data_IF_835529886146
#
_entry.id   IF_835529886146
#
_cell.length_a   1.000
_cell.length_b   1.000
_cell.length_c   1.000
_cell.angle_alpha   90.00
_cell.angle_beta   90.00
_cell.angle_gamma   90.00
#
_symmetry.space_group_name_H-M   'P 1'
#
loop_
_entity.id
_entity.type
_entity.pdbx_description
1 polymer ?
#
# COMPACT_ATOMS: atom_id res chain seq x y z
N UNK A 1 12.25 -56.12 -5.27
CA UNK A 1 12.71 -54.59 -4.56
C UNK A 1 11.66 -53.52 -5.30
N UNK A 2 10.88 -53.23 -4.09
CA UNK A 2 10.10 -51.60 -4.66
C UNK A 2 10.79 -50.31 -4.38
N UNK A 3 11.16 -49.54 -5.59
CA UNK A 3 11.87 -47.76 -5.76
C UNK A 3 10.81 -47.26 -4.56
N UNK A 4 11.78 -46.35 -3.56
CA UNK A 4 11.01 -45.37 -2.99
C UNK A 4 10.48 -44.55 -3.68
N UNK A 5 9.12 -44.48 -3.28
CA UNK A 5 8.53 -42.83 -3.97
C UNK A 5 8.98 -41.80 -3.52
N UNK A 6 9.17 -40.67 -4.33
CA UNK A 6 10.09 -38.87 -3.64
C UNK A 6 8.43 -38.99 -3.20
N UNK A 7 8.40 -38.25 -2.05
CA UNK A 7 7.36 -37.57 -1.56
C UNK A 7 7.92 -36.30 -1.96
N UNK A 8 7.28 -35.26 -2.86
CA UNK A 8 7.63 -34.07 -3.56
C UNK A 8 6.85 -33.26 -2.56
N UNK A 9 7.87 -32.97 -1.42
CA UNK A 9 7.23 -31.76 -0.39
C UNK A 9 6.72 -30.58 -1.20
N UNK A 10 5.60 -30.14 -1.03
CA UNK A 10 4.98 -29.04 -1.75
C UNK A 10 5.88 -28.00 -0.94
N UNK A 11 7.22 -27.63 -1.28
CA UNK A 11 7.44 -25.66 -0.96
C UNK A 11 6.11 -25.13 -0.98
N UNK A 12 5.58 -25.07 0.07
CA UNK A 12 5.06 -23.42 -0.41
C UNK A 12 5.89 -22.40 -0.30
N UNK A 13 6.79 -22.01 -1.16
CA UNK A 13 8.03 -21.21 -0.79
C UNK A 13 7.50 -19.94 -1.43
N UNK A 14 7.13 -18.92 -0.48
CA UNK A 14 7.37 -17.58 -0.43
C UNK A 14 7.34 -17.00 -1.80
N UNK A 15 6.07 -16.23 -2.15
CA UNK A 15 5.87 -15.09 -2.99
C UNK A 15 6.77 -14.38 -3.45
N UNK A 16 7.95 -14.44 -3.86
CA UNK A 16 9.54 -13.92 -4.63
C UNK A 16 9.58 -12.30 -4.27
N UNK A 17 10.29 -12.00 -4.00
CA UNK A 17 10.99 -10.91 -3.73
C UNK A 17 9.75 -9.74 -4.54
N UNK A 18 9.81 -8.27 -4.17
CA UNK A 18 8.80 -7.57 -5.28
C UNK A 18 9.73 -7.63 -6.10
N UNK A 19 10.93 -7.26 -6.61
CA UNK A 19 11.04 -6.86 -7.93
C UNK A 19 11.68 -8.83 -8.65
N UNK A 20 11.12 -9.45 -7.97
CA UNK A 20 11.25 -10.85 -9.15
C UNK A 20 9.82 -11.09 -9.49
N UNK A 21 8.64 -10.59 -8.66
CA UNK A 21 7.55 -10.13 -9.18
C UNK A 21 7.13 -9.43 -10.23
N UNK A 22 7.89 -8.18 -10.35
CA UNK A 22 8.02 -7.40 -11.00
C UNK A 22 8.79 -7.70 -12.38
N UNK A 23 9.77 -8.46 -12.43
CA UNK A 23 10.65 -8.98 -13.15
C UNK A 23 9.58 -10.26 -14.38
N UNK A 24 9.02 -10.33 -13.67
CA UNK A 24 7.90 -11.94 -14.05
C UNK A 24 6.76 -11.01 -15.38
N UNK A 25 6.74 -9.71 -14.88
CA UNK A 25 5.68 -8.91 -15.77
C UNK A 25 6.40 -7.70 -16.51
N UNK A 26 8.01 -7.40 -17.39
CA UNK A 26 8.08 -6.55 -18.05
C UNK A 26 7.02 -5.68 -18.38
N UNK A 27 6.19 -5.95 -19.45
CA UNK A 27 5.60 -5.71 -20.55
C UNK A 27 4.05 -4.44 -19.58
N UNK A 28 4.22 -5.36 -18.62
CA UNK A 28 3.04 -4.21 -17.73
C UNK A 28 4.00 -3.15 -16.74
N UNK A 29 5.23 -3.10 -16.32
CA UNK A 29 6.08 -1.96 -15.94
C UNK A 29 5.93 -1.13 -17.16
N UNK A 30 6.48 -1.36 -18.16
CA UNK A 30 6.65 0.01 -19.23
C UNK A 30 5.18 0.29 -19.71
N UNK A 31 4.37 -0.71 -20.11
CA UNK A 31 2.73 0.30 -19.99
C UNK A 31 2.46 1.62 -19.62
N UNK A 32 3.30 2.18 -18.72
CA UNK A 32 3.54 3.32 -18.03
C UNK A 32 1.89 3.63 -16.92
N UNK A 33 1.02 3.09 -17.36
CA UNK A 33 -0.15 3.37 -16.50
C UNK A 33 0.32 2.99 -14.89
N UNK A 34 1.38 3.05 -14.31
CA UNK A 34 1.45 3.42 -12.36
C UNK A 34 0.10 3.91 -11.98
N UNK A 35 -0.75 3.09 -11.30
CA UNK A 35 -2.11 4.09 -10.45
C UNK A 35 -1.07 4.65 -9.38
N UNK A 36 -0.87 5.84 -9.45
CA UNK A 36 -0.14 6.46 -8.19
C UNK A 36 -1.39 6.81 -7.46
N UNK A 37 -1.22 6.51 -6.05
CA UNK A 37 -1.95 6.83 -4.47
C UNK A 37 -1.35 7.53 -4.33
N UNK A 38 -2.05 8.78 -2.89
CA UNK A 38 -1.35 9.20 -2.16
C UNK A 38 -2.16 8.67 -0.84
N UNK A 39 -1.53 8.76 0.31
CA UNK A 39 -2.22 8.25 1.89
C UNK A 39 -1.31 9.18 3.08
N UNK A 40 -2.30 9.11 3.89
CA UNK A 40 -1.84 8.93 5.39
C UNK A 40 -1.62 8.36 6.20
N UNK A 41 -0.37 8.30 7.16
CA UNK A 41 -0.31 7.83 8.42
C UNK A 41 -0.75 8.83 9.15
N UNK A 42 -1.60 8.77 9.69
CA UNK A 42 -2.12 9.61 10.76
C UNK A 42 -1.60 8.78 11.80
N UNK A 43 -1.11 9.49 13.06
CA UNK A 43 -1.21 9.26 14.38
C UNK A 43 -0.95 10.23 15.39
N UNK A 44 -0.91 9.45 16.81
CA UNK A 44 -1.13 10.68 17.72
C UNK A 44 0.14 9.84 18.88
N UNK A 45 0.99 11.00 19.66
CA UNK A 45 1.24 10.91 20.96
C UNK A 45 0.67 10.03 22.21
N UNK A 46 0.75 9.34 23.31
CA UNK A 46 -0.03 8.50 24.03
C UNK A 46 1.01 8.93 25.08
N UNK A 47 -0.21 9.76 26.70
CA UNK A 47 0.64 9.99 27.32
C UNK A 47 1.87 10.87 27.48
N UNK A 48 2.67 11.05 28.03
CA UNK A 48 3.87 12.09 27.78
C UNK A 48 5.17 11.95 26.92
N UNK A 49 4.46 11.08 25.63
CA UNK A 49 5.19 10.72 24.24
C UNK A 49 5.85 9.24 23.99
N UNK A 50 5.75 8.59 24.89
CA UNK A 50 6.50 7.42 24.96
C UNK A 50 5.76 6.27 23.68
N UNK A 51 4.13 6.40 24.16
CA UNK A 51 3.43 6.13 22.96
C UNK A 51 2.96 6.98 21.78
N UNK A 52 2.61 5.25 20.65
CA UNK A 52 2.59 6.07 18.88
C UNK A 52 0.99 5.43 18.88
N UNK A 53 -0.12 5.56 18.95
CA UNK A 53 -1.09 5.07 17.95
C UNK A 53 -1.20 5.48 16.68
N UNK A 54 -1.30 4.64 16.07
CA UNK A 54 -1.41 5.05 14.11
C UNK A 54 -3.20 4.62 13.95
N UNK A 55 -3.78 5.24 13.21
CA UNK A 55 -4.99 5.01 12.57
C UNK A 55 -4.88 4.27 11.35
N UNK A 56 -5.63 2.72 11.30
CA UNK A 56 -5.65 2.13 10.05
C UNK A 56 -7.54 2.26 9.88
N UNK A 57 -7.84 1.72 8.58
CA UNK A 57 -9.41 1.73 8.38
C UNK A 57 -9.36 0.00 8.02
N UNK A 58 -10.49 -0.38 7.76
CA UNK A 58 -10.45 -1.58 7.56
C UNK A 58 -11.93 -1.21 5.90
N UNK A 59 -10.93 -1.70 4.70
CA UNK A 59 -11.43 -1.99 3.17
C UNK A 59 -12.41 -2.62 3.94
N UNK A 60 -13.92 -2.28 2.98
CA UNK A 60 -15.21 -2.79 3.04
C UNK A 60 -15.42 -4.12 1.92
N UNK A 61 -14.71 -4.98 0.74
CA UNK A 61 -14.48 -5.30 -0.23
C UNK A 61 -13.97 -6.29 0.81
N UNK A 62 -12.47 -5.95 1.19
CA UNK A 62 -11.57 -7.20 1.53
C UNK A 62 -11.34 -7.13 3.05
N UNK A 63 -11.87 -6.45 3.96
CA UNK A 63 -11.47 -6.48 5.51
C UNK A 63 -10.51 -6.45 5.50
N UNK A 64 -9.59 -5.95 4.82
CA UNK A 64 -7.88 -5.98 5.37
C UNK A 64 -8.05 -4.17 5.71
N UNK A 65 -6.68 -4.52 6.81
CA UNK A 65 -6.37 -3.01 7.55
C UNK A 65 -5.41 -2.00 6.17
N UNK A 66 -5.79 -0.89 6.14
CA UNK A 66 -5.31 0.14 5.52
C UNK A 66 -4.65 1.23 5.83
N UNK A 67 -3.94 2.28 5.26
CA UNK A 67 -3.71 3.77 5.73
C UNK A 67 -5.20 4.49 5.05
N UNK A 68 -5.29 5.34 5.43
CA UNK A 68 -6.70 6.17 4.34
C UNK A 68 -5.54 6.57 3.18
N UNK A 69 -5.94 6.64 2.25
CA UNK A 69 -5.48 6.66 1.07
C UNK A 69 -6.06 6.85 -0.29
N UNK A 70 -5.72 7.59 -1.32
CA UNK A 70 -6.96 8.01 -2.67
C UNK A 70 -5.74 8.01 -3.47
N UNK A 71 -6.86 9.07 -4.90
CA UNK A 71 -6.10 9.19 -6.11
C UNK A 71 -5.75 10.85 -5.85
N UNK A 72 -4.97 10.87 -7.31
CA UNK A 72 -4.05 11.87 -7.52
C UNK A 72 -5.44 13.08 -7.80
N UNK A 73 -5.32 13.83 -7.08
CA UNK A 73 -6.59 15.43 -6.86
C UNK A 73 -6.11 16.10 -8.03
N UNK A 74 -6.27 17.12 -9.04
CA UNK A 74 -6.26 17.30 -10.48
C UNK A 74 -5.70 19.17 -9.24
N UNK A 75 -4.51 19.50 -9.18
CA UNK A 75 -4.65 21.23 -8.76
C UNK A 75 -3.88 20.87 -7.55
N UNK A 76 -3.87 19.84 -6.97
CA UNK A 76 -3.72 19.39 -5.11
C UNK A 76 -1.92 19.28 -5.17
N UNK A 77 -1.72 19.39 -4.18
CA UNK A 77 -0.03 19.00 -3.81
C UNK A 77 -0.09 17.29 -3.10
N UNK A 78 0.60 16.75 -3.66
CA UNK A 78 0.31 15.07 -2.97
C UNK A 78 0.23 15.28 -1.65
N UNK A 79 0.98 15.90 -0.68
CA UNK A 79 -0.08 16.05 1.01
C UNK A 79 -0.68 16.56 1.47
N UNK A 80 -1.33 17.49 0.69
CA UNK A 80 -2.41 17.95 0.75
C UNK A 80 -3.87 17.03 0.21
N UNK A 81 -3.58 16.40 -1.00
CA UNK A 81 -4.21 14.97 -1.64
C UNK A 81 -4.61 14.06 -0.25
N UNK A 82 -3.23 13.16 0.30
CA UNK A 82 -2.99 12.53 1.23
C UNK A 82 -4.14 12.85 2.92
N UNK A 83 -4.31 14.02 3.29
CA UNK A 83 -4.51 15.39 4.46
C UNK A 83 -6.33 15.09 4.12
N UNK A 84 -6.73 15.54 2.75
CA UNK A 84 -8.07 15.46 2.16
C UNK A 84 -8.61 14.01 2.47
N UNK A 85 -7.99 12.96 1.97
CA UNK A 85 -8.01 11.43 1.67
C UNK A 85 -8.52 11.14 3.35
N UNK A 86 -7.16 11.25 4.21
CA UNK A 86 -7.88 10.81 5.66
C UNK A 86 -8.82 11.74 6.39
N UNK A 87 -9.11 12.62 5.94
CA UNK A 87 -10.49 13.18 6.19
C UNK A 87 -11.60 12.58 5.77
N UNK A 88 -11.74 12.48 4.42
CA UNK A 88 -12.53 11.49 4.18
C UNK A 88 -13.06 10.38 4.37
N UNK A 89 -11.67 9.52 4.24
CA UNK A 89 -12.24 7.97 4.81
C UNK A 89 -11.95 7.92 6.25
N UNK A 90 -11.50 8.86 6.89
CA UNK A 90 -11.30 8.09 8.44
C UNK A 90 -11.77 9.61 9.44
N UNK A 91 -12.28 10.57 8.86
CA UNK A 91 -13.11 11.79 9.43
C UNK A 91 -11.80 12.55 10.17
N UNK A 92 -10.08 12.11 9.85
CA UNK A 92 -9.32 12.44 10.91
C UNK A 92 -8.83 14.17 10.17
N UNK A 93 -8.29 14.79 10.82
CA UNK A 93 -7.92 16.09 10.61
C UNK A 93 -6.43 16.19 11.57
N UNK A 94 -5.51 16.47 10.67
CA UNK A 94 -3.95 17.10 11.28
C UNK A 94 -3.02 17.47 10.62
N UNK A 95 -1.90 17.83 10.96
CA UNK A 95 -0.87 18.88 10.43
C UNK A 95 0.11 17.68 9.71
N UNK A 96 -0.16 17.65 8.17
CA UNK A 96 0.62 16.75 7.02
C UNK A 96 1.61 17.27 6.48
N UNK A 97 2.91 16.56 6.56
CA UNK A 97 4.17 16.81 6.13
C UNK A 97 4.33 17.26 4.90
N UNK A 98 5.17 17.75 4.54
CA UNK A 98 5.46 18.28 2.77
C UNK A 98 6.18 17.10 2.08
N UNK A 99 7.12 16.48 3.05
CA UNK A 99 8.08 15.69 2.74
C UNK A 99 7.19 14.30 2.91
N UNK A 100 7.18 13.46 2.10
CA UNK A 100 6.56 12.12 2.20
C UNK A 100 7.49 10.89 3.36
N UNK A 101 6.87 10.21 4.05
CA UNK A 101 7.28 9.20 5.00
C UNK A 101 7.98 8.26 3.91
N UNK A 102 7.94 7.51 2.89
CA UNK A 102 8.08 7.17 2.15
C UNK A 102 7.35 6.73 0.63
N UNK A 103 7.47 5.63 0.00
CA UNK A 103 6.62 5.43 -1.12
C UNK A 103 7.21 3.75 -1.67
N UNK A 104 5.99 3.09 -1.42
CA UNK A 104 5.92 1.67 -1.85
C UNK A 104 4.89 1.49 -3.24
N UNK A 105 5.98 0.63 -4.22
CA UNK A 105 5.50 -0.11 -5.08
C UNK A 105 4.83 -1.38 -5.08
N UNK A 106 3.64 -1.54 -5.20
CA UNK A 106 3.28 -3.33 -5.13
C UNK A 106 2.02 -3.30 -6.51
N UNK A 107 2.15 -4.76 -6.70
CA UNK A 107 1.05 -5.40 -7.52
C UNK A 107 0.11 -5.42 -7.24
N UNK A 108 -1.19 -4.66 -7.62
CA UNK A 108 -2.59 -5.51 -7.11
C UNK A 108 -3.34 -5.95 -8.36
N UNK A 109 -3.44 -7.41 -7.91
CA UNK A 109 -4.32 -7.85 -8.15
C UNK A 109 -5.52 -7.49 -8.74
N UNK A 110 -6.29 -7.17 -9.90
CA UNK A 110 -7.46 -7.02 -9.79
C UNK A 110 -8.93 -8.04 -9.94
N UNK A 111 -9.99 -8.32 -9.73
CA UNK A 111 -10.91 -9.20 -9.28
C UNK A 111 -10.77 -10.58 -11.10
N UNK A 112 -10.50 -8.60 -12.19
CA UNK A 112 -10.38 -8.93 -13.72
C UNK A 112 -9.52 -9.49 -13.86
N UNK A 113 -8.79 -10.81 -13.24
CA UNK A 113 -7.33 -11.38 -13.86
C UNK A 113 -6.20 -10.86 -14.06
N UNK A 114 -6.19 -9.46 -13.74
CA UNK A 114 -5.21 -8.29 -14.10
C UNK A 114 -4.48 -7.69 -13.04
N UNK A 115 -3.26 -8.22 -13.15
CA UNK A 115 -2.43 -7.66 -12.12
C UNK A 115 -1.97 -5.52 -12.91
N UNK A 116 -2.04 -4.84 -12.06
CA UNK A 116 -1.39 -3.51 -12.50
C UNK A 116 -0.40 -3.08 -11.04
N UNK A 117 0.39 -2.14 -11.62
CA UNK A 117 1.10 -1.51 -10.79
C UNK A 117 0.69 -0.69 -10.10
N UNK A 118 0.66 -0.35 -8.45
CA UNK A 118 0.26 0.89 -7.67
C UNK A 118 1.67 1.16 -7.07
N UNK A 119 1.48 2.83 -6.60
CA UNK A 119 2.39 2.90 -5.96
C UNK A 119 1.46 3.87 -5.21
N UNK A 120 1.60 3.68 -3.66
CA UNK A 120 1.41 4.53 -2.50
C UNK A 120 2.44 5.50 -1.80
N UNK A 121 2.07 6.67 -2.14
CA UNK A 121 3.59 7.62 -1.23
C UNK A 121 2.54 8.32 0.06
N UNK A 122 3.21 7.92 0.79
CA UNK A 122 2.48 7.94 2.70
C UNK A 122 3.02 9.41 3.30
N UNK A 123 2.22 10.10 4.01
CA UNK A 123 2.75 11.26 4.36
C UNK A 123 2.44 10.83 5.47
N UNK A 124 3.45 11.97 6.89
CA UNK A 124 3.38 11.85 8.23
C UNK A 124 1.93 13.37 8.13
N UNK A 125 0.77 12.39 9.29
CA UNK A 125 0.11 13.36 10.24
C UNK A 125 0.01 13.37 11.75
N UNK A 126 0.33 14.66 11.98
CA UNK A 126 -0.47 14.55 13.99
C UNK A 126 -1.64 14.88 14.05
#
# INVERSE_FOLDING_TARGET
>A
MKLPKKVTKKQTNQAGHLLQQLATMPAKLFQGSFRQQYGAVCFRYVGSGDGIEILVITTRESRRWAIPKGWPMKKKKPYRAAAIEARQEAGVRGRTRKKPIGRYTYLKWLMTATSRPASSISFRSR
#
